data_IF_829632447466
#
_entry.id   IF_829632447466
#
_cell.length_a   1.000
_cell.length_b   1.000
_cell.length_c   1.000
_cell.angle_alpha   90.00
_cell.angle_beta   90.00
_cell.angle_gamma   90.00
#
_symmetry.space_group_name_H-M   'P 1'
#
loop_
_entity.id
_entity.type
_entity.pdbx_description
1 polymer ?
#
# COMPACT_ATOMS: atom_id res chain seq x y z
N UNK A 1 4.48 -35.23 -10.57
CA UNK A 1 4.38 -33.42 -11.11
C UNK A 1 5.11 -32.95 -9.68
N UNK A 2 6.13 -32.51 -9.71
CA UNK A 2 6.76 -31.57 -8.87
C UNK A 2 5.83 -30.82 -8.48
N UNK A 3 5.06 -30.39 -6.84
CA UNK A 3 4.72 -29.04 -6.40
C UNK A 3 6.14 -28.26 -5.39
N UNK A 4 5.84 -27.09 -6.89
CA UNK A 4 6.95 -26.09 -5.88
C UNK A 4 6.18 -25.39 -4.81
N UNK A 5 7.07 -25.62 -3.60
CA UNK A 5 6.38 -25.08 -2.11
C UNK A 5 6.09 -23.68 -2.16
N UNK A 6 7.07 -22.80 -3.33
CA UNK A 6 7.32 -21.11 -2.82
C UNK A 6 6.69 -20.69 -4.41
N UNK A 7 5.78 -21.43 -5.36
CA UNK A 7 5.65 -20.74 -6.72
C UNK A 7 5.06 -19.30 -6.86
N UNK A 8 4.28 -19.40 -5.35
CA UNK A 8 3.59 -17.85 -5.16
C UNK A 8 3.72 -17.32 -3.82
N UNK A 9 5.15 -17.58 -3.76
CA UNK A 9 5.83 -16.81 -2.13
C UNK A 9 5.51 -14.93 -2.71
N UNK A 10 4.59 -14.55 -1.94
CA UNK A 10 4.75 -12.91 -2.04
C UNK A 10 6.59 -12.32 -1.67
N UNK A 11 7.20 -12.18 -2.80
CA UNK A 11 8.73 -11.50 -2.45
C UNK A 11 8.65 -10.19 -1.34
N UNK A 12 8.72 -10.41 0.34
CA UNK A 12 9.08 -9.43 1.35
C UNK A 12 8.26 -8.91 1.34
N UNK A 13 7.95 -7.86 2.10
CA UNK A 13 6.98 -6.73 2.90
C UNK A 13 7.19 -5.52 2.02
N UNK A 14 5.93 -5.29 1.00
CA UNK A 14 5.84 -4.28 0.30
C UNK A 14 6.12 -3.11 1.22
N UNK A 15 7.17 -2.01 0.94
CA UNK A 15 7.41 -1.08 2.19
C UNK A 15 6.49 -0.02 1.60
N UNK A 16 5.28 0.12 1.21
CA UNK A 16 4.48 1.21 1.03
C UNK A 16 4.46 2.70 2.00
N UNK A 17 5.78 3.01 2.40
CA UNK A 17 6.21 3.83 2.94
C UNK A 17 7.29 4.42 2.58
N UNK A 18 7.86 3.64 1.44
CA UNK A 18 9.35 3.97 0.42
C UNK A 18 9.52 4.87 -0.22
N UNK A 19 7.92 5.66 -0.50
CA UNK A 19 7.77 6.69 -1.54
C UNK A 19 7.25 7.86 -1.31
N UNK A 20 7.38 8.83 -2.01
CA UNK A 20 7.72 10.38 -0.91
C UNK A 20 5.82 10.49 -0.81
N UNK A 21 5.81 10.86 -0.05
CA UNK A 21 4.26 11.13 0.99
C UNK A 21 3.38 12.03 -0.29
N UNK A 22 2.55 11.22 -0.55
CA UNK A 22 1.44 12.17 -1.58
C UNK A 22 0.65 12.83 -0.68
N UNK A 23 0.53 14.57 -0.95
CA UNK A 23 -0.09 15.47 0.07
C UNK A 23 -1.33 15.01 0.19
N UNK A 24 -2.01 14.62 1.17
CA UNK A 24 -3.75 14.50 1.73
C UNK A 24 -4.22 15.60 1.72
N UNK A 25 -5.49 16.03 1.54
CA UNK A 25 -6.31 17.14 1.99
C UNK A 25 -6.67 17.58 3.13
N UNK A 26 -5.79 18.07 3.47
CA UNK A 26 -5.60 18.48 5.17
C UNK A 26 -6.66 19.23 5.99
N UNK A 27 -7.60 19.97 4.43
CA UNK A 27 -8.20 21.04 4.53
C UNK A 27 -9.91 20.14 5.29
N UNK A 28 -10.30 19.70 6.06
CA UNK A 28 -11.52 20.00 6.48
C UNK A 28 -12.59 20.66 5.24
N UNK A 29 -13.81 20.08 4.74
CA UNK A 29 -14.81 20.44 4.02
C UNK A 29 -15.28 21.59 4.38
N UNK A 30 -15.38 22.61 4.60
CA UNK A 30 -16.85 23.59 4.87
C UNK A 30 -18.30 22.64 5.42
N UNK A 31 -18.42 22.49 6.76
CA UNK A 31 -19.58 21.93 6.68
C UNK A 31 -20.77 23.07 6.87
N UNK A 32 -21.15 23.85 5.70
CA UNK A 32 -22.23 24.60 5.88
C UNK A 32 -23.31 23.90 6.18
N UNK A 33 -23.87 24.16 7.23
CA UNK A 33 -25.28 23.69 8.38
C UNK A 33 -25.89 24.36 7.48
#
# INVERSE_FOLDING_TARGET
>A
MEVMHERNAHNFPLDLASGQQAPVALIAPAING
#
